data_IF_317613863315
#
_entry.id   IF_317613863315
#
_cell.length_a   1.000
_cell.length_b   1.000
_cell.length_c   1.000
_cell.angle_alpha   90.00
_cell.angle_beta   90.00
_cell.angle_gamma   90.00
#
_symmetry.space_group_name_H-M   'P 1'
#
loop_
_entity.id
_entity.type
_entity.pdbx_description
1 polymer ?
#
# COMPACT_ATOMS: atom_id res chain seq x y z
N UNK A 1 -4.43 6.88 15.43
CA UNK A 1 -3.60 7.69 14.17
C UNK A 1 -3.48 6.38 13.10
N UNK A 2 -3.34 7.05 12.09
CA UNK A 2 -3.51 6.30 10.56
C UNK A 2 -2.06 6.03 10.11
N UNK A 3 -1.54 4.73 9.96
CA UNK A 3 -0.38 4.98 9.06
C UNK A 3 -0.85 4.41 7.78
N UNK A 4 0.27 4.91 6.55
CA UNK A 4 -0.11 5.38 5.44
C UNK A 4 1.45 4.36 4.90
N UNK A 5 0.34 3.68 3.75
CA UNK A 5 1.58 3.42 2.56
C UNK A 5 1.50 3.76 1.11
N UNK A 6 2.05 4.46 0.85
CA UNK A 6 2.25 4.39 -0.68
C UNK A 6 3.18 3.52 -1.48
N UNK A 7 1.75 2.94 -2.75
CA UNK A 7 2.58 1.73 -3.61
C UNK A 7 2.87 2.48 -4.61
N UNK A 8 4.05 2.85 -5.42
CA UNK A 8 4.46 3.41 -6.50
C UNK A 8 3.99 2.14 -7.92
N UNK A 9 3.51 2.98 -8.77
CA UNK A 9 2.66 2.43 -9.92
C UNK A 9 2.10 1.54 -10.20
N UNK A 10 1.07 1.56 -8.85
CA UNK A 10 -0.36 1.32 -8.98
C UNK A 10 -1.02 0.91 -10.19
N UNK A 11 -1.27 1.91 -10.72
CA UNK A 11 -2.06 1.35 -12.38
C UNK A 11 -0.99 0.80 -13.58
N UNK A 12 0.25 1.22 -13.49
CA UNK A 12 0.89 0.71 -14.50
C UNK A 12 0.94 -0.65 -14.77
N UNK A 13 0.50 -1.98 -13.99
CA UNK A 13 0.61 -2.93 -14.27
C UNK A 13 -0.88 -3.45 -13.89
N UNK A 14 -2.12 -4.04 -14.80
CA UNK A 14 -3.32 -4.20 -13.75
C UNK A 14 -3.07 -5.74 -13.13
N UNK A 15 -1.95 -6.81 -13.36
CA UNK A 15 -1.71 -7.93 -12.28
C UNK A 15 -1.44 -7.30 -11.51
N UNK A 16 -0.43 -6.53 -11.27
CA UNK A 16 0.51 -5.84 -9.82
C UNK A 16 -0.62 -5.36 -9.11
N UNK A 17 -2.13 -4.67 -9.59
CA UNK A 17 -2.93 -3.85 -8.81
C UNK A 17 -3.59 -4.65 -8.40
N UNK A 18 -4.05 -6.52 -8.87
CA UNK A 18 -4.79 -7.33 -7.97
C UNK A 18 -3.87 -7.94 -7.12
N UNK A 19 -2.81 -7.92 -7.70
CA UNK A 19 -1.90 -8.42 -6.38
C UNK A 19 -2.07 -7.71 -4.99
N UNK A 20 -1.90 -6.34 -5.30
CA UNK A 20 -1.73 -5.42 -4.35
C UNK A 20 -2.85 -5.18 -3.21
N UNK A 21 -4.06 -5.23 -4.11
CA UNK A 21 -5.52 -5.11 -3.72
C UNK A 21 -5.45 -6.32 -2.64
N UNK A 22 -5.38 -7.61 -2.71
CA UNK A 22 -5.28 -8.91 -2.17
C UNK A 22 -4.62 -9.07 -0.84
N UNK A 23 -3.10 -8.36 -1.19
CA UNK A 23 -2.22 -7.91 -0.16
C UNK A 23 -2.68 -6.89 1.14
N UNK A 24 -3.59 -5.71 0.60
CA UNK A 24 -3.94 -4.74 1.47
C UNK A 24 -5.20 -5.52 1.96
N UNK A 25 -6.01 -5.73 1.49
CA UNK A 25 -7.40 -6.82 2.37
C UNK A 25 -7.12 -7.74 2.89
N UNK A 26 -6.08 -8.69 2.77
CA UNK A 26 -6.04 -9.23 3.56
C UNK A 26 -5.17 -8.80 5.09
N UNK A 27 -4.54 -7.66 5.39
CA UNK A 27 -4.31 -6.84 5.84
C UNK A 27 -4.49 -5.50 6.34
N UNK A 28 -5.75 -5.47 6.60
CA UNK A 28 -6.81 -4.84 6.40
C UNK A 28 -6.74 -3.76 6.15
N UNK A 29 -5.89 -2.87 5.00
CA UNK A 29 -5.54 -1.78 4.16
C UNK A 29 -6.45 -1.02 3.40
N UNK A 30 -6.70 -0.53 3.50
CA UNK A 30 -8.00 0.46 3.07
C UNK A 30 -7.30 2.00 2.01
N UNK A 31 -7.83 1.83 0.58
CA UNK A 31 -7.65 2.38 -0.35
C UNK A 31 -7.66 4.15 -0.16
N UNK A 32 -6.84 5.08 0.24
CA UNK A 32 -7.33 6.28 0.43
C UNK A 32 -7.38 6.82 -0.22
N UNK A 33 -6.39 7.26 -0.94
CA UNK A 33 -6.51 8.06 -2.28
C UNK A 33 -5.35 7.90 -3.61
N UNK A 34 -6.10 7.75 -4.57
CA UNK A 34 -4.66 7.95 -5.76
C UNK A 34 -4.59 8.57 -6.44
N UNK A 35 -3.44 9.11 -6.60
CA UNK A 35 -2.38 9.96 -7.58
C UNK A 35 -1.85 9.66 -9.00
N UNK A 36 -1.41 10.05 -10.01
CA UNK A 36 -0.96 9.73 -11.24
C UNK A 36 -0.81 8.21 -11.21
N UNK A 37 0.03 7.56 -10.31
CA UNK A 37 1.47 6.38 -10.67
C UNK A 37 1.08 6.24 -8.80
N UNK A 38 0.81 6.40 -7.61
CA UNK A 38 0.36 5.49 -6.67
C UNK A 38 -0.71 5.81 -5.85
N UNK A 39 -0.92 4.34 -5.15
CA UNK A 39 -2.03 4.57 -4.31
C UNK A 39 -2.04 4.21 -3.23
N UNK A 40 -2.53 5.16 -2.70
CA UNK A 40 -2.09 5.39 -0.69
C UNK A 40 -3.14 4.67 -0.18
N UNK A 41 -2.23 3.46 0.35
CA UNK A 41 -3.57 2.78 1.73
C UNK A 41 -3.06 2.78 3.16
N UNK A 42 -4.54 3.10 3.84
CA UNK A 42 -4.20 3.42 4.98
C UNK A 42 -4.42 2.01 6.07
N UNK A 43 -3.90 2.29 7.37
CA UNK A 43 -3.55 1.29 8.39
C UNK A 43 -4.21 1.47 9.34
N UNK A 44 -4.85 0.67 10.49
CA UNK A 44 -4.97 1.10 11.24
C UNK A 44 -4.00 0.88 12.24
N UNK A 45 -3.18 -0.03 12.15
CA UNK A 45 -1.92 0.04 13.32
C UNK A 45 -0.96 -0.36 12.44
N UNK A 46 0.51 -0.18 12.97
CA UNK A 46 2.09 0.19 12.51
C UNK A 46 1.91 -1.42 11.70
N UNK A 47 1.85 -2.56 12.39
CA UNK A 47 2.46 -3.99 12.50
C UNK A 47 1.66 -4.18 11.20
N UNK A 48 0.13 -3.95 10.63
CA UNK A 48 -0.48 -4.52 9.54
C UNK A 48 0.13 -3.87 8.24
N UNK A 49 0.33 -2.67 8.45
CA UNK A 49 1.59 -1.88 7.26
C UNK A 49 2.27 -2.60 6.93
N UNK A 50 3.16 -2.99 8.36
CA UNK A 50 4.58 -3.49 7.83
C UNK A 50 4.92 -4.86 7.30
N UNK A 51 3.61 -5.42 7.67
CA UNK A 51 3.23 -6.82 6.82
C UNK A 51 2.85 -6.51 5.39
N UNK A 52 1.97 -6.23 5.39
CA UNK A 52 1.59 -5.57 3.97
C UNK A 52 2.84 -5.38 3.36
N UNK A 53 3.59 -4.22 3.75
CA UNK A 53 5.21 -3.90 3.10
C UNK A 53 6.31 -4.65 2.54
N UNK A 54 6.18 -5.81 3.79
CA UNK A 54 6.80 -6.97 3.08
C UNK A 54 6.46 -7.56 2.05
N UNK A 55 4.99 -8.15 2.36
CA UNK A 55 4.84 -9.01 0.98
C UNK A 55 5.09 -7.88 -0.18
N UNK A 56 4.93 -7.08 -0.43
CA UNK A 56 4.59 -6.44 -1.86
C UNK A 56 6.44 -6.26 -1.69
N UNK A 57 6.97 -6.16 -0.13
CA UNK A 57 8.50 -6.24 -1.17
C UNK A 57 8.80 -7.53 -2.03
N UNK A 58 8.25 -8.67 -1.18
CA UNK A 58 8.84 -10.02 -1.97
C UNK A 58 8.24 -10.39 -3.40
N UNK A 59 7.31 -9.37 -3.65
CA UNK A 59 6.77 -9.21 -4.86
C UNK A 59 7.49 -8.47 -6.03
N UNK A 60 8.54 -7.80 -5.35
CA UNK A 60 9.20 -6.91 -5.93
C UNK A 60 8.25 -5.33 -6.69
N UNK A 61 7.62 -5.08 -5.30
CA UNK A 61 6.61 -4.20 -5.80
C UNK A 61 7.41 -2.88 -4.58
N UNK A 62 7.38 -1.83 -5.39
CA UNK A 62 8.17 -0.61 -4.24
C UNK A 62 7.06 0.16 -3.66
N UNK A 63 7.28 -0.12 -2.56
CA UNK A 63 6.32 0.66 -1.49
C UNK A 63 6.88 1.57 -0.80
N UNK A 64 6.71 2.53 0.12
CA UNK A 64 7.70 3.46 1.02
C UNK A 64 6.26 3.61 1.80
N UNK A 65 6.52 3.92 3.13
CA UNK A 65 5.78 4.89 4.07
C UNK A 65 5.47 6.09 4.24
N UNK A 66 4.04 6.92 3.74
CA UNK A 66 3.73 8.23 3.89
C UNK A 66 3.56 8.88 5.12
N UNK A 67 4.23 9.57 5.19
CA UNK A 67 4.56 10.65 6.21
C UNK A 67 3.12 11.97 6.30
N UNK A 68 2.12 11.68 7.00
CA UNK A 68 1.07 12.52 7.21
C UNK A 68 1.85 13.84 7.41
N UNK A 69 1.54 15.14 6.59
CA UNK A 69 1.63 16.52 6.81
C UNK A 69 0.55 16.80 8.05
N UNK A 70 0.92 16.80 9.07
CA UNK A 70 -0.03 18.31 9.56
C UNK A 70 -0.04 19.27 9.58
#
# INVERSE_FOLDING_TARGET
MTHLLGVDFYYDNPKNRLSIEKIMNKHNGTLDCVTDKNGIFSFKDNESKQKADHELYKLGIISDPVTESV
#
